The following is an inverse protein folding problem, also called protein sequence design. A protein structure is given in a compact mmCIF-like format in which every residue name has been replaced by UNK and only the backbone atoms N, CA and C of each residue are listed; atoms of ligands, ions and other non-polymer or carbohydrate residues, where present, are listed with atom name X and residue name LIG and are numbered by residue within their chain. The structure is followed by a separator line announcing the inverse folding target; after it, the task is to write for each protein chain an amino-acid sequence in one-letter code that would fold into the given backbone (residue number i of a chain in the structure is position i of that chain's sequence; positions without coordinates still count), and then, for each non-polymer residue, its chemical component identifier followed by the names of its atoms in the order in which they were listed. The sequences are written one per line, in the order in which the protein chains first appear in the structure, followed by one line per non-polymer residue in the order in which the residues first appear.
data_IF_715661698565
#
_entry.id   IF_715661698565
#
_cell.length_a   1.000
_cell.length_b   1.000
_cell.length_c   1.000
_cell.angle_alpha   90.00
_cell.angle_beta   90.00
_cell.angle_gamma   90.00
#
_symmetry.space_group_name_H-M   'P 1'
#
loop_
_entity.id
_entity.type
_entity.pdbx_description
1 polymer ?
#
# COMPACT_ATOMS: atom_id res chain seq x y z
N UNK A 1 -5.01 -12.80 9.64
CA UNK A 1 -4.12 -11.41 9.53
C UNK A 1 -3.88 -11.45 8.21
N UNK A 2 -4.87 -10.68 7.91
CA UNK A 2 -4.43 -10.22 5.91
C UNK A 2 -3.70 -9.40 5.81
N UNK A 3 -2.55 -9.99 5.39
CA UNK A 3 -1.16 -9.17 5.14
C UNK A 3 -1.05 -8.89 3.53
N UNK A 4 -3.09 -8.63 3.10
CA UNK A 4 -2.56 -8.56 1.88
C UNK A 4 -4.14 -7.34 1.78
N UNK A 5 -4.59 -6.53 1.08
CA UNK A 5 -5.79 -5.95 0.61
C UNK A 5 -5.67 -5.43 -1.06
N UNK A 6 -7.10 -5.70 -0.91
CA UNK A 6 -6.99 -5.42 -2.92
C UNK A 6 -8.30 -4.01 -2.68
N UNK A 7 -7.86 -3.06 -3.72
CA UNK A 7 -8.50 -1.85 -3.69
C UNK A 7 -8.91 -1.54 -5.31
N UNK A 8 -10.16 -0.82 -5.13
CA UNK A 8 -10.39 -0.50 -6.43
C UNK A 8 -11.14 0.66 -6.74
N UNK A 9 -11.49 1.51 -7.49
CA UNK A 9 -11.51 2.50 -8.42
C UNK A 9 -10.44 3.62 -8.03
N UNK A 10 -9.03 3.17 -8.10
CA UNK A 10 -7.69 3.48 -7.42
C UNK A 10 -7.61 4.47 -9.25
N UNK A 11 -8.05 5.39 -9.49
CA UNK A 11 -7.33 6.42 -10.60
C UNK A 11 -5.92 6.83 -10.46
N UNK A 12 -5.36 6.89 -11.70
CA UNK A 12 -4.14 7.11 -11.76
C UNK A 12 -3.26 8.53 -10.77
N UNK A 13 -4.06 9.43 -10.85
CA UNK A 13 -4.19 10.99 -9.91
C UNK A 13 -4.34 10.52 -7.87
N UNK A 14 -5.28 9.29 -7.92
CA UNK A 14 -5.14 8.42 -6.41
C UNK A 14 -4.16 7.64 -6.20
N UNK A 15 -3.81 6.79 -7.16
CA UNK A 15 -2.64 6.33 -7.28
C UNK A 15 -1.49 7.26 -6.57
N UNK A 16 -1.30 8.34 -7.23
CA UNK A 16 -0.14 8.87 -6.98
C UNK A 16 0.40 9.68 -5.81
N UNK A 17 -1.11 9.74 -5.24
CA UNK A 17 -1.65 10.17 -3.82
C UNK A 17 -1.41 9.28 -2.94
N UNK A 18 -1.39 8.15 -2.97
CA UNK A 18 -0.71 7.03 -2.48
C UNK A 18 0.37 6.85 -2.21
N UNK A 19 1.06 6.77 -3.34
CA UNK A 19 2.54 6.56 -3.27
C UNK A 19 3.64 7.49 -2.64
N UNK A 20 3.00 8.62 -2.65
CA UNK A 20 3.50 10.14 -1.03
C UNK A 20 2.84 9.55 0.60
N UNK A 21 1.76 8.99 0.62
CA UNK A 21 1.54 8.76 1.92
C UNK A 21 1.77 7.52 2.28
N UNK A 22 1.99 6.39 1.58
CA UNK A 22 2.89 5.46 1.74
C UNK A 22 4.16 5.60 1.70
N UNK A 23 4.95 6.22 0.66
CA UNK A 23 6.22 6.50 1.05
C UNK A 23 6.61 7.20 2.44
N UNK A 24 5.66 8.25 3.05
CA UNK A 24 6.23 8.48 4.19
C UNK A 24 6.11 7.57 5.27
N UNK A 25 5.48 6.47 5.04
CA UNK A 25 4.92 4.95 6.33
C UNK A 25 6.09 4.04 5.64
N UNK A 26 7.69 4.55 4.85
CA UNK A 26 8.06 3.41 4.54
C UNK A 26 7.44 2.66 3.29
N UNK A 27 7.00 2.63 2.58
CA UNK A 27 6.26 2.26 1.03
C UNK A 27 6.64 2.74 0.37
N UNK A 28 7.70 2.89 -0.56
CA UNK A 28 7.40 3.72 -1.84
C UNK A 28 7.30 2.44 -2.60
N UNK A 29 6.01 3.12 -3.50
CA UNK A 29 5.64 2.41 -4.57
C UNK A 29 6.33 2.89 -5.53
N UNK A 30 7.19 1.97 -6.62
CA UNK A 30 7.90 2.55 -7.53
C UNK A 30 7.47 2.12 -8.54
N UNK A 31 6.61 2.75 -9.31
CA UNK A 31 5.73 1.84 -10.77
C UNK A 31 4.40 2.01 -10.14
N UNK A 32 3.64 0.29 -11.16
CA UNK A 32 2.74 0.02 -11.38
C UNK A 32 2.73 -1.07 -10.07
N UNK A 33 3.84 -2.08 -10.54
CA UNK A 33 3.68 -3.31 -9.70
C UNK A 33 5.22 -3.35 -9.44
N UNK A 34 5.38 -3.85 -8.44
CA UNK A 34 6.68 -4.84 -7.98
C UNK A 34 6.56 -5.10 -6.22
N UNK A 35 7.69 -4.86 -5.75
CA UNK A 35 7.95 -4.98 -3.96
C UNK A 35 8.53 -4.17 -3.70
N UNK A 36 8.46 -3.33 -2.67
CA UNK A 36 8.93 -2.31 -1.71
C UNK A 36 9.56 -3.43 -0.93
N UNK A 37 10.80 -2.87 -0.58
CA UNK A 37 11.60 -3.25 0.68
C UNK A 37 12.04 -1.95 1.35
N UNK A 38 11.19 -1.17 2.57
CA UNK A 38 12.59 -0.25 3.19
C UNK A 38 12.30 -0.12 4.65
N UNK A 39 13.18 0.10 5.51
CA UNK A 39 13.36 0.33 6.73
C UNK A 39 12.75 -0.77 7.42
N UNK A 40 12.76 -2.22 6.48
CA UNK A 40 12.06 -3.18 7.15
C UNK A 40 11.01 -3.75 7.35
N UNK A 41 10.41 -2.43 6.17
CA UNK A 41 8.91 -2.86 5.91
C UNK A 41 9.13 -3.39 4.19
N UNK A 42 8.62 -4.72 4.12
CA UNK A 42 8.24 -5.34 2.89
C UNK A 42 6.49 -5.53 2.38
N UNK A 43 6.54 -5.05 0.90
CA UNK A 43 4.99 -5.28 0.61
C UNK A 43 5.20 -5.48 -0.65
N UNK A 44 3.99 -6.58 -1.61
CA UNK A 44 4.00 -5.94 -3.23
C UNK A 44 2.70 -5.46 -3.38
N UNK A 45 2.98 -5.37 -4.54
CA UNK A 45 1.71 -4.03 -4.45
C UNK A 45 1.43 -4.65 -6.42
N UNK A 46 0.72 -4.11 -6.71
CA UNK A 46 0.54 -4.25 -8.24
C UNK A 46 -1.01 -3.03 -8.34
N UNK A 47 -0.58 -2.37 -9.29
CA UNK A 47 -1.68 -1.20 -9.85
C UNK A 47 -2.30 -1.52 -11.05
N UNK A 48 -2.94 -1.95 -11.57
CA UNK A 48 -3.12 -2.27 -12.73
C UNK A 48 -4.65 -0.46 -13.29
N UNK A 49 -4.16 0.41 -13.85
CA UNK A 49 -4.81 1.35 -14.70
C UNK A 49 -5.95 1.25 -15.05
N UNK A 50 -6.08 0.02 -16.60
CA UNK A 50 -7.06 -0.19 -17.06
C UNK A 50 -8.27 -0.73 -16.48
N UNK A 51 -8.06 -1.02 -14.79
CA UNK A 51 -8.78 -1.65 -14.00
C UNK A 51 -9.30 -1.02 -12.66
N UNK A 52 -8.67 0.28 -12.67
CA UNK A 52 -8.35 0.77 -11.58
C UNK A 52 -8.31 0.51 -10.29
N UNK A 53 -7.60 -0.87 -10.48
CA UNK A 53 -7.29 -1.53 -9.01
C UNK A 53 -6.06 -1.79 -8.51
N UNK A 54 -5.67 -1.75 -7.23
CA UNK A 54 -4.71 -1.76 -6.56
C UNK A 54 -4.48 -3.28 -5.83
N UNK A 55 -3.69 -3.70 -5.98
CA UNK A 55 -3.45 -5.07 -5.10
C UNK A 55 -2.40 -5.05 -4.05
N UNK A 56 -2.58 -4.74 -3.00
CA UNK A 56 -1.15 -4.81 -2.10
C UNK A 56 -1.53 -6.17 -1.62
N UNK A 57 -0.36 -7.25 -1.44
CA UNK A 57 0.19 -8.62 -0.98
C UNK A 57 1.28 -8.83 -0.20
N UNK A 58 1.27 -9.42 0.68
CA UNK A 58 2.71 -9.97 1.33
C UNK A 58 2.77 -8.79 2.32
N UNK A 59 2.28 -8.00 3.30
CA UNK A 59 2.92 -6.85 3.86
C UNK A 59 3.44 -7.22 4.74
N UNK A 60 4.63 -7.60 4.90
CA UNK A 60 5.57 -7.78 5.93
C UNK A 60 6.45 -6.69 6.98
N UNK A 61 6.77 -6.84 7.95
CA UNK A 61 7.11 -5.74 9.14
C UNK A 61 8.38 -6.66 9.91
N UNK A 62 9.45 -6.34 9.29
CA UNK A 62 10.69 -7.01 9.77
C UNK A 62 10.92 -6.16 11.14
N UNK A 63 11.90 -6.60 11.75
CA UNK A 63 12.75 -5.98 12.88
C UNK A 63 14.09 -5.13 12.43
N UNK A 64 13.98 -4.02 12.53
CA UNK A 64 13.59 -3.01 14.06
C UNK A 64 12.26 -2.43 13.79
N UNK A 65 11.75 -2.61 12.80
CA UNK A 65 10.59 -1.85 12.15
C UNK A 65 9.32 -2.19 12.92
N UNK A 66 9.26 -3.78 13.32
CA UNK A 66 8.19 -4.17 13.67
C UNK A 66 7.86 -3.83 14.97
N UNK A 67 8.25 -2.94 15.64
CA UNK A 67 8.71 -2.25 16.87
C UNK A 67 7.90 -0.99 17.12
N UNK A 68 7.81 -0.42 15.76
CA UNK A 68 7.49 1.12 15.59
C UNK A 68 5.84 0.76 14.64
N UNK A 69 5.48 -0.09 13.57
CA UNK A 69 4.75 -0.07 12.75
C UNK A 69 4.89 -1.92 12.70
N UNK A 70 3.06 -2.00 12.27
CA UNK A 70 2.40 -3.18 12.08
C UNK A 70 1.74 -3.21 10.92
N UNK A 71 1.82 -5.13 10.59
CA UNK A 71 1.58 -4.86 9.03
C UNK A 71 -0.26 -4.43 8.91
N UNK A 72 -0.75 -4.50 9.84
CA UNK A 72 -1.95 -4.33 9.97
C UNK A 72 -2.15 -3.14 9.89
N UNK A 73 -1.39 -2.06 10.52
CA UNK A 73 -1.31 -0.68 10.98
C UNK A 73 -1.08 -0.12 9.39
N UNK A 74 0.02 -0.80 8.83
CA UNK A 74 0.25 -0.33 7.31
C UNK A 74 -0.89 -0.75 6.49
N UNK A 75 -1.64 -1.42 6.42
CA UNK A 75 -2.69 -2.28 5.89
C UNK A 75 -3.83 -0.84 5.85
N UNK A 76 -4.15 -0.42 7.65
CA UNK A 76 -5.17 0.48 8.04
C UNK A 76 -4.86 2.33 7.45
N UNK A 77 -3.37 2.65 6.99
CA UNK A 77 -3.07 3.75 6.81
C UNK A 77 -2.63 3.58 4.92
N UNK A 78 -2.91 2.44 4.47
CA UNK A 78 -3.50 2.18 3.03
C UNK A 78 -4.78 2.43 2.70
N UNK A 79 -5.83 1.78 3.41
CA UNK A 79 -7.26 2.01 3.74
C UNK A 79 -7.56 3.81 3.33
N UNK A 80 -6.92 3.99 4.72
CA UNK A 80 -7.58 5.34 5.21
C UNK A 80 -6.80 6.13 3.60
N UNK A 81 -5.73 5.37 3.36
CA UNK A 81 -5.38 6.91 2.81
C UNK A 81 -6.55 6.44 0.83
N UNK A 82 -6.27 5.56 0.66
CA UNK A 82 -7.17 4.72 -0.49
C UNK A 82 -8.83 5.50 -0.29
N UNK A 83 -9.58 5.20 1.00
CA UNK A 83 -10.59 5.60 1.09
C UNK A 83 -10.86 8.03 1.04
N UNK A 84 -9.69 7.88 1.77
CA UNK A 84 -9.39 9.48 1.86
C UNK A 84 -9.61 10.23 0.50
N UNK A 85 -8.68 9.56 -0.72
CA UNK A 85 -8.82 9.75 -1.77
C UNK A 85 -10.18 9.47 -2.62
N UNK A 86 -10.82 8.56 -2.19
CA UNK A 86 -12.10 8.33 -3.44
C UNK A 86 -12.02 6.99 -3.65
N UNK A 87 -11.09 6.11 -3.60
CA UNK A 87 -11.17 4.70 -3.91
C UNK A 87 -12.09 3.92 -3.21
N UNK A 88 -12.25 2.72 -3.08
CA UNK A 88 -12.87 1.27 -1.92
C UNK A 88 -12.16 0.46 -1.99
N UNK A 89 -12.11 -0.04 -1.22
CA UNK A 89 -11.80 -1.32 -0.32
C UNK A 89 -12.50 -2.24 -0.79
N UNK A 90 -11.67 -3.15 -1.88
CA UNK A 90 -12.72 -4.43 -2.23
C UNK A 90 -12.64 -6.05 -1.23
#
# INVERSE_FOLDING_TARGET
MANSATYTGITPDLYNNLKGKLGAAGIELAGNSGRVSKQGVTADYAYEENSQTLQINNVQVSFPASMMFSPDKIIQKIDEAVRSAGGQVA
#
